data_IF_313855733309
#
_entry.id   IF_313855733309
#
_cell.length_a   1.000
_cell.length_b   1.000
_cell.length_c   1.000
_cell.angle_alpha   90.00
_cell.angle_beta   90.00
_cell.angle_gamma   90.00
#
_symmetry.space_group_name_H-M   'P 1'
#
loop_
_entity.id
_entity.type
_entity.pdbx_description
1 polymer ?
#
# COMPACT_ATOMS: atom_id res chain seq x y z
N UNK A 1 -9.52 6.42 -14.36
CA UNK A 1 -10.65 5.07 -13.19
C UNK A 1 -10.43 5.53 -11.76
N UNK A 2 -11.93 5.52 -11.90
CA UNK A 2 -12.34 5.92 -10.09
C UNK A 2 -12.07 4.73 -9.26
N UNK A 3 -11.64 3.76 -9.35
CA UNK A 3 -11.66 2.24 -8.57
C UNK A 3 -10.22 2.54 -8.61
N UNK A 4 -9.09 2.75 -8.98
CA UNK A 4 -8.00 3.18 -8.68
C UNK A 4 -7.54 3.95 -7.19
N UNK A 5 -8.75 5.26 -7.54
CA UNK A 5 -8.28 6.02 -6.42
C UNK A 5 -9.55 5.32 -5.00
N UNK A 6 -10.25 4.91 -5.67
CA UNK A 6 -11.16 4.18 -4.03
C UNK A 6 -9.70 3.39 -3.78
N UNK A 7 -9.61 2.54 -4.19
CA UNK A 7 -7.81 1.81 -3.52
C UNK A 7 -7.12 2.14 -2.86
N UNK A 8 -6.44 3.28 -3.81
CA UNK A 8 -5.35 3.94 -3.20
C UNK A 8 -5.62 4.50 -1.45
N UNK A 9 -6.91 4.87 -1.67
CA UNK A 9 -7.61 5.95 -0.33
C UNK A 9 -7.75 4.68 0.63
N UNK A 10 -8.32 3.62 0.46
CA UNK A 10 -8.62 3.00 1.25
C UNK A 10 -7.55 1.96 2.53
N UNK A 11 -6.87 1.95 1.35
CA UNK A 11 -5.24 1.71 1.92
C UNK A 11 -4.09 2.75 2.51
N UNK A 12 -4.62 3.30 2.26
CA UNK A 12 -4.17 4.40 3.19
C UNK A 12 -4.40 4.67 4.39
N UNK A 13 -5.95 4.91 4.74
CA UNK A 13 -6.90 4.72 5.89
C UNK A 13 -5.88 3.51 6.34
N UNK A 14 -6.71 2.74 5.79
CA UNK A 14 -6.11 1.76 6.29
C UNK A 14 -4.78 1.65 7.51
N UNK A 15 -3.62 2.15 6.62
CA UNK A 15 -2.51 2.56 7.15
C UNK A 15 -2.30 3.31 8.44
N UNK A 16 -3.15 4.36 8.31
CA UNK A 16 -2.98 5.02 8.87
C UNK A 16 -3.87 4.77 10.22
N UNK A 17 -5.48 4.38 10.36
CA UNK A 17 -5.97 3.69 11.56
C UNK A 17 -4.77 2.99 11.80
N UNK A 18 -4.29 1.65 11.54
CA UNK A 18 -3.73 0.43 11.75
C UNK A 18 -2.47 1.70 12.77
N UNK A 19 -1.81 2.87 12.10
CA UNK A 19 -0.73 3.21 12.84
C UNK A 19 -1.28 4.17 13.77
N UNK A 20 -2.20 4.10 14.34
CA UNK A 20 -3.36 5.41 14.92
C UNK A 20 -3.31 4.28 16.32
N UNK A 21 -4.04 3.09 16.04
CA UNK A 21 -3.85 2.43 17.06
C UNK A 21 -2.75 1.77 17.57
N UNK A 22 -1.95 1.44 16.93
CA UNK A 22 -0.31 1.05 17.63
C UNK A 22 -0.41 2.18 18.81
N UNK A 23 -0.07 3.48 18.06
CA UNK A 23 0.31 4.51 19.14
C UNK A 23 -0.42 4.56 20.61
N UNK A 24 -1.96 4.51 20.22
CA UNK A 24 -2.68 3.94 21.38
C UNK A 24 -3.22 3.06 21.83
N UNK A 25 -2.71 1.86 21.53
CA UNK A 25 -2.00 0.72 22.33
C UNK A 25 -0.70 0.79 23.09
N UNK A 26 0.00 1.36 22.41
CA UNK A 26 1.73 1.96 23.32
C UNK A 26 1.45 2.90 24.42
N UNK A 27 0.43 4.01 23.82
CA UNK A 27 0.44 4.67 25.06
C UNK A 27 -0.47 4.11 26.36
N UNK A 28 -1.36 3.60 26.01
CA UNK A 28 -2.53 2.41 27.15
C UNK A 28 -1.75 1.94 27.70
N UNK A 29 -0.86 0.57 27.30
CA UNK A 29 0.03 0.21 27.88
C UNK A 29 1.20 1.00 29.03
N UNK A 30 1.85 2.07 28.69
CA UNK A 30 2.93 3.00 28.77
C UNK A 30 2.03 3.67 30.39
N UNK A 31 1.08 4.22 29.56
CA UNK A 31 0.31 4.13 31.42
C UNK A 31 -0.15 3.55 32.29
N UNK A 32 -0.72 2.62 31.83
CA UNK A 32 -1.34 1.51 32.74
C UNK A 32 0.24 1.09 33.54
N UNK A 33 0.72 0.90 33.06
CA UNK A 33 2.74 0.25 33.77
C UNK A 33 3.22 1.37 34.63
N UNK A 34 2.86 2.95 34.31
CA UNK A 34 3.66 4.13 34.92
C UNK A 34 1.89 3.93 36.29
N UNK A 35 0.77 3.69 35.98
CA UNK A 35 -0.08 3.70 37.20
C UNK A 35 0.21 2.24 38.00
N UNK A 36 0.34 1.63 37.63
CA UNK A 36 1.21 0.82 38.77
C UNK A 36 2.30 0.63 39.34
N UNK A 37 2.76 1.57 39.15
CA UNK A 37 4.53 1.99 39.12
C UNK A 37 4.11 2.87 40.33
N UNK A 38 2.82 3.57 40.84
CA UNK A 38 2.76 4.28 41.41
C UNK A 38 1.82 4.20 42.42
N UNK A 39 2.07 3.98 43.69
CA UNK A 39 1.54 3.60 45.03
C UNK A 39 0.69 4.63 45.39
N UNK A 40 -0.68 4.54 45.04
CA UNK A 40 -1.80 5.02 45.31
C UNK A 40 -2.46 4.69 46.79
N UNK A 41 -3.10 5.90 47.48
CA UNK A 41 -3.49 6.03 48.79
C UNK A 41 -4.86 4.99 48.69
N UNK A 42 -4.57 3.81 48.65
CA UNK A 42 -6.09 3.06 48.34
C UNK A 42 -5.66 2.10 50.14
N UNK A 43 -6.60 1.15 50.46
CA UNK A 43 -6.41 -0.51 50.78
C UNK A 43 -5.17 -0.91 50.70
N UNK A 44 -4.01 -0.92 52.05
CA UNK A 44 -3.09 -1.85 51.68
C UNK A 44 -4.02 -3.33 51.28
N UNK A 45 -3.02 -3.96 49.96
CA UNK A 45 -3.11 -5.49 49.86
C UNK A 45 -2.44 -6.21 50.66
N UNK A 46 -3.68 -7.32 51.13
CA UNK A 46 -2.91 -8.23 52.00
C UNK A 46 -2.14 -9.45 51.53
N UNK A 47 -1.96 -9.71 50.52
CA UNK A 47 -1.16 -10.53 49.72
C UNK A 47 -0.10 -9.85 48.54
N UNK A 48 0.96 -10.74 48.03
CA UNK A 48 1.33 -10.44 46.96
C UNK A 48 0.95 -10.53 45.85
N UNK A 49 -0.57 -11.84 45.83
CA UNK A 49 -1.54 -11.82 44.88
C UNK A 49 -2.09 -11.37 44.32
N UNK A 50 -2.78 -10.24 45.21
CA UNK A 50 -3.80 -9.46 44.83
C UNK A 50 -3.34 -8.09 43.66
N UNK A 51 -1.70 -7.84 44.72
CA UNK A 51 -0.79 -6.65 43.77
C UNK A 51 -0.78 -7.27 42.58
N UNK A 52 -0.33 -8.40 41.77
CA UNK A 52 -0.67 -9.14 40.78
C UNK A 52 -1.74 -8.97 39.74
N UNK A 53 -2.66 -9.49 40.57
CA UNK A 53 -3.66 -9.62 39.70
C UNK A 53 -4.73 -8.25 39.70
N UNK A 54 -4.18 -7.03 40.51
CA UNK A 54 -4.58 -5.53 39.89
C UNK A 54 -3.65 -5.27 39.19
N UNK A 55 -2.78 -5.40 39.16
CA UNK A 55 -1.81 -5.09 38.20
C UNK A 55 -2.04 -5.45 36.48
N UNK A 56 -2.45 -6.87 36.91
CA UNK A 56 -3.16 -7.52 35.50
C UNK A 56 -4.35 -7.52 34.97
N UNK A 57 -5.05 -7.29 35.68
CA UNK A 57 -6.39 -6.06 35.34
C UNK A 57 -6.25 -4.67 34.88
N UNK A 58 -5.58 -3.99 35.57
CA UNK A 58 -5.31 -2.69 34.86
C UNK A 58 -4.90 -2.62 33.39
N UNK A 59 -3.78 -3.01 33.74
CA UNK A 59 -3.19 -3.74 31.89
C UNK A 59 -4.10 -4.31 30.73
N UNK A 60 -5.10 -5.13 31.33
CA UNK A 60 -5.58 -5.70 30.46
C UNK A 60 -7.24 -4.54 30.42
N UNK A 61 -7.25 -3.97 31.22
CA UNK A 61 -8.57 -3.30 30.80
C UNK A 61 -8.11 -1.99 29.67
N UNK A 62 -6.73 -1.67 30.27
CA UNK A 62 -5.93 -0.33 29.26
C UNK A 62 -5.64 -0.80 27.82
N UNK A 63 -5.47 -1.77 27.69
CA UNK A 63 -4.67 -2.78 26.54
C UNK A 63 -6.22 -3.48 25.60
N UNK A 64 -7.37 -3.74 26.39
CA UNK A 64 -8.37 -4.63 25.60
C UNK A 64 -9.04 -4.27 24.13
N UNK A 65 -8.80 -2.64 24.32
CA UNK A 65 -9.75 -2.07 23.41
C UNK A 65 -8.90 -1.64 21.94
N UNK A 66 -7.60 -1.24 22.63
CA UNK A 66 -6.94 -1.18 21.28
C UNK A 66 -6.31 -2.58 20.68
N UNK A 67 -6.06 -3.26 21.64
CA UNK A 67 -5.56 -4.56 20.92
C UNK A 67 -7.05 -5.34 20.05
N UNK A 68 -8.17 -5.39 20.37
CA UNK A 68 -9.25 -5.47 19.63
C UNK A 68 -9.01 -4.98 18.47
N UNK A 69 -9.21 -3.59 18.02
CA UNK A 69 -9.02 -2.55 17.22
C UNK A 69 -7.79 -2.93 16.36
N UNK A 70 -6.86 -3.03 16.88
CA UNK A 70 -5.04 -3.41 16.07
C UNK A 70 -5.73 -5.02 15.54
N UNK A 71 -6.39 -5.78 16.04
CA UNK A 71 -6.63 -7.20 15.41
C UNK A 71 -7.75 -7.34 13.94
N UNK A 72 -8.77 -6.03 14.47
CA UNK A 72 -9.92 -6.10 13.35
C UNK A 72 -9.14 -5.89 12.10
N UNK A 73 -8.23 -4.36 12.44
CA UNK A 73 -7.37 -3.98 11.64
C UNK A 73 -6.25 -5.09 10.89
N UNK A 74 -5.88 -5.63 11.35
CA UNK A 74 -4.60 -6.73 11.33
C UNK A 74 -5.41 -8.10 9.97
N UNK A 75 -6.97 -8.54 10.39
CA UNK A 75 -7.58 -9.34 9.58
C UNK A 75 -7.90 -8.79 8.48
N UNK A 76 -8.18 -7.12 8.53
CA UNK A 76 -8.81 -6.50 6.92
C UNK A 76 -7.41 -6.28 6.15
N UNK A 77 -6.36 -6.06 6.55
CA UNK A 77 -5.29 -6.25 5.97
C UNK A 77 -4.70 -7.35 5.62
N UNK A 78 -5.06 -8.62 6.15
CA UNK A 78 -4.94 -9.69 5.61
C UNK A 78 -6.23 -10.41 4.53
N UNK A 79 -7.00 -9.95 4.92
CA UNK A 79 -8.34 -9.95 3.66
C UNK A 79 -8.27 -9.18 2.63
N UNK A 80 -7.63 -8.29 2.07
CA UNK A 80 -6.85 -7.11 1.33
C UNK A 80 -5.92 -7.55 0.82
N UNK A 81 -5.03 -8.21 1.11
CA UNK A 81 -3.89 -9.21 0.64
C UNK A 81 -4.03 -10.18 0.16
N UNK A 82 -4.99 -10.84 0.68
CA UNK A 82 -5.46 -11.86 0.02
C UNK A 82 -6.41 -12.10 -1.30
N UNK A 83 -7.28 -10.81 -1.22
CA UNK A 83 -8.08 -10.31 -2.60
C UNK A 83 -7.30 -10.24 -3.63
N UNK A 84 -5.93 -9.72 -2.98
CA UNK A 84 -4.33 -9.45 -4.10
C UNK A 84 -4.18 -10.44 -4.69
N UNK A 85 -3.97 -11.42 -3.96
CA UNK A 85 -3.00 -12.69 -4.33
C UNK A 85 -4.46 -13.67 -5.47
N UNK A 86 -5.34 -13.43 -5.06
CA UNK A 86 -6.15 -14.11 -6.05
C UNK A 86 -6.72 -13.77 -7.56
N UNK A 87 -6.50 -12.11 -7.15
CA UNK A 87 -6.50 -10.94 -9.03
C UNK A 87 -4.94 -10.69 -9.15
N UNK A 88 -3.98 -12.01 -8.89
CA UNK A 88 -2.68 -12.29 -9.61
C UNK A 88 -3.25 -12.54 -10.91
N UNK A 89 -2.39 -12.07 -11.77
CA UNK A 89 -2.22 -12.49 -13.37
C UNK A 89 -1.40 -13.83 -13.56
N UNK A 90 -1.88 -14.58 -13.84
CA UNK A 90 -1.24 -16.07 -14.02
C UNK A 90 0.05 -15.65 -15.05
N UNK A 91 0.11 -14.90 -16.18
CA UNK A 91 0.89 -14.62 -16.74
C UNK A 91 1.79 -13.04 -16.30
N UNK A 92 2.95 -13.34 -15.49
CA UNK A 92 3.73 -12.22 -14.37
C UNK A 92 4.16 -11.71 -15.60
N UNK A 93 4.41 -12.46 -16.59
CA UNK A 93 5.61 -11.61 -18.02
C UNK A 93 5.11 -11.14 -18.89
N UNK A 94 5.40 -9.88 -19.30
CA UNK A 94 4.93 -9.23 -20.86
C UNK A 94 5.39 -10.45 -21.79
N UNK A 95 4.93 -10.56 -22.73
CA UNK A 95 5.35 -11.20 -24.25
C UNK A 95 6.03 -10.31 -24.49
N UNK A 96 7.57 -10.88 -25.71
CA UNK A 96 7.94 -10.44 -26.28
C UNK A 96 7.06 -9.29 -27.08
N UNK A 97 6.01 -9.99 -27.54
CA UNK A 97 5.34 -8.79 -28.55
C UNK A 97 4.93 -7.42 -27.66
N UNK A 98 4.37 -8.01 -26.36
CA UNK A 98 4.41 -6.83 -25.75
C UNK A 98 5.34 -5.57 -25.10
N UNK A 99 6.68 -6.52 -24.99
CA UNK A 99 7.76 -5.65 -24.32
C UNK A 99 7.84 -4.75 -26.01
N UNK A 100 8.26 -5.60 -26.81
CA UNK A 100 8.04 -4.65 -27.50
C UNK A 100 7.25 -3.21 -28.51
N UNK A 101 6.16 -3.43 -28.13
CA UNK A 101 4.71 -2.51 -28.37
C UNK A 101 4.90 -1.27 -27.51
N UNK A 102 4.94 -2.30 -26.02
CA UNK A 102 5.04 -1.39 -25.06
C UNK A 102 6.52 0.33 -24.96
N UNK A 103 7.58 -0.64 -25.42
CA UNK A 103 8.47 0.35 -25.46
C UNK A 103 8.36 1.21 -27.02
N UNK A 104 8.07 0.49 -27.72
CA UNK A 104 7.91 1.54 -28.79
C UNK A 104 7.10 2.60 -28.92
N UNK A 105 5.74 2.33 -27.96
CA UNK A 105 4.92 3.23 -27.71
C UNK A 105 5.25 4.28 -26.51
N UNK A 106 6.41 4.09 -25.41
CA UNK A 106 6.96 5.44 -25.08
C UNK A 106 8.31 5.89 -25.99
N UNK A 107 8.38 5.44 -27.21
CA UNK A 107 9.66 6.27 -27.83
C UNK A 107 10.58 5.52 -27.49
N UNK A 108 10.79 4.67 -26.86
CA UNK A 108 12.39 4.04 -25.89
C UNK A 108 12.82 5.03 -24.69
N UNK A 109 11.57 6.02 -24.33
CA UNK A 109 12.10 6.89 -22.87
C UNK A 109 11.32 6.23 -21.46
N UNK A 110 11.63 6.29 -21.25
CA UNK A 110 10.94 6.06 -19.35
C UNK A 110 9.45 6.83 -19.40
N UNK A 111 8.79 6.14 -18.79
CA UNK A 111 7.27 6.66 -18.74
C UNK A 111 7.25 7.37 -16.92
N UNK A 112 8.26 6.35 -16.38
CA UNK A 112 8.02 6.53 -14.97
C UNK A 112 8.75 8.16 -14.37
N UNK A 113 7.87 8.83 -13.33
CA UNK A 113 8.49 10.24 -12.74
C UNK A 113 10.20 10.12 -11.91
N UNK A 114 10.78 11.18 -12.07
CA UNK A 114 11.94 11.37 -11.72
C UNK A 114 11.65 12.85 -11.10
N UNK A 115 11.68 13.25 -10.03
CA UNK A 115 11.44 14.62 -9.52
C UNK A 115 10.30 14.95 -10.14
N UNK A 116 10.10 15.51 -9.01
CA UNK A 116 9.05 17.04 -9.11
C UNK A 116 7.54 16.69 -10.14
N UNK A 117 7.23 15.26 -10.55
CA UNK A 117 6.03 14.82 -10.94
C UNK A 117 6.69 14.83 -12.60
N UNK A 118 8.01 14.84 -13.34
CA UNK A 118 8.41 15.10 -14.43
C UNK A 118 8.47 13.84 -15.22
N UNK A 119 8.61 13.62 -16.80
CA UNK A 119 8.83 12.41 -16.78
C UNK A 119 10.45 12.58 -17.25
N UNK A 120 11.06 10.79 -16.69
CA UNK A 120 11.84 10.86 -16.45
C UNK A 120 13.13 10.74 -18.20
N UNK A 121 13.94 11.62 -18.23
CA UNK A 121 14.53 11.67 -19.55
C UNK A 121 15.32 10.95 -19.66
N UNK A 122 15.54 9.81 -18.97
CA UNK A 122 16.27 8.53 -18.89
C UNK A 122 15.95 7.52 -20.44
N UNK A 123 16.52 6.64 -21.11
CA UNK A 123 16.43 5.14 -22.24
C UNK A 123 15.55 4.70 -21.05
N UNK A 124 14.67 4.24 -21.67
CA UNK A 124 13.71 2.99 -20.78
C UNK A 124 14.64 1.11 -21.10
N UNK A 125 14.75 0.63 -20.58
CA UNK A 125 15.56 -0.34 -20.40
C UNK A 125 14.50 -1.80 -19.98
N UNK A 126 13.65 -1.60 -19.14
CA UNK A 126 12.63 -2.51 -18.66
C UNK A 126 11.08 -2.23 -19.22
N UNK A 127 10.39 -3.18 -19.07
CA UNK A 127 9.29 -3.10 -19.24
C UNK A 127 8.33 -3.82 -17.92
N UNK A 128 7.70 -2.39 -16.87
CA UNK A 128 7.03 -2.91 -15.82
C UNK A 128 5.48 -2.40 -15.99
N UNK A 129 4.70 -3.20 -14.68
CA UNK A 129 3.08 -2.99 -14.55
C UNK A 129 2.76 -1.74 -13.47
N UNK A 130 2.49 -0.71 -14.24
CA UNK A 130 2.14 0.36 -13.56
C UNK A 130 1.22 -0.14 -12.15
N UNK A 131 0.30 -0.40 -12.43
CA UNK A 131 -0.25 -1.30 -10.89
C UNK A 131 0.39 -2.20 -11.02
N UNK A 132 1.31 -2.40 -9.82
CA UNK A 132 2.26 -3.49 -8.94
C UNK A 132 1.33 -5.53 -9.67
N UNK A 133 2.07 -6.03 -10.26
CA UNK A 133 1.39 -7.53 -10.41
C UNK A 133 0.67 -8.26 -9.05
N UNK A 134 1.85 -8.30 -8.12
CA UNK A 134 1.70 -8.37 -6.63
C UNK A 134 0.76 -8.36 -6.37
N UNK A 135 -0.24 -7.16 -6.47
CA UNK A 135 -1.63 -6.69 -6.05
C UNK A 135 -2.91 -6.14 -6.75
N UNK A 136 -2.69 -7.51 -7.55
CA UNK A 136 -3.90 -7.90 -8.80
C UNK A 136 -3.28 -6.79 -10.17
N UNK A 137 -2.48 -6.13 -10.67
CA UNK A 137 -2.21 -5.24 -12.03
C UNK A 137 -2.24 -6.59 -12.94
N UNK A 138 -2.87 -6.40 -13.91
CA UNK A 138 -2.73 -7.48 -15.34
C UNK A 138 -1.47 -6.84 -16.19
N UNK A 139 -1.42 -8.19 -16.81
CA UNK A 139 -0.18 -8.18 -17.73
C UNK A 139 -0.50 -7.74 -19.13
N UNK A 140 -0.88 -6.46 -19.26
CA UNK A 140 -1.75 -5.88 -20.46
C UNK A 140 -0.35 -4.96 -20.69
N UNK A 141 -0.94 -4.48 -22.46
CA UNK A 141 -0.45 -3.04 -22.71
C UNK A 141 -1.02 -1.76 -22.08
N UNK A 142 -2.41 -1.82 -21.76
CA UNK A 142 -2.29 -1.07 -20.86
C UNK A 142 -1.89 -0.59 -19.18
N UNK A 143 -1.91 -1.90 -18.77
CA UNK A 143 -0.59 -1.51 -17.48
C UNK A 143 0.69 -1.43 -17.40
N UNK A 144 1.12 -1.64 -18.83
CA UNK A 144 2.50 -1.59 -19.37
C UNK A 144 3.23 -0.43 -19.38
N UNK A 145 4.44 -0.12 -18.27
CA UNK A 145 4.99 1.05 -18.53
C UNK A 145 6.54 1.21 -18.98
N UNK A 146 7.46 1.47 -20.11
CA UNK A 146 8.48 1.26 -20.24
C UNK A 146 9.37 2.25 -19.14
N UNK A 147 10.27 1.54 -18.41
CA UNK A 147 11.16 2.05 -17.31
C UNK A 147 12.40 2.05 -17.18
N UNK A 148 13.39 3.25 -16.59
CA UNK A 148 14.61 2.78 -16.41
C UNK A 148 15.07 1.87 -15.62
N UNK A 149 16.18 2.02 -15.20
CA UNK A 149 16.45 0.60 -13.96
C UNK A 149 16.24 1.56 -12.63
N UNK A 150 16.66 2.91 -12.51
CA UNK A 150 16.64 3.35 -11.73
C UNK A 150 15.22 3.50 -11.02
N UNK A 151 14.12 4.15 -11.64
CA UNK A 151 12.86 4.46 -11.82
C UNK A 151 12.02 3.54 -11.50
N UNK A 152 12.13 2.49 -12.00
CA UNK A 152 11.61 0.70 -11.90
C UNK A 152 12.18 0.39 -10.02
N UNK A 153 13.14 0.55 -9.86
CA UNK A 153 14.13 -0.32 -8.74
C UNK A 153 13.21 1.19 -7.43
N UNK A 154 13.12 2.70 -7.89
CA UNK A 154 12.19 3.66 -6.81
C UNK A 154 11.15 3.35 -6.97
N UNK A 155 10.03 2.93 -7.91
CA UNK A 155 8.67 2.32 -7.84
C UNK A 155 8.59 1.52 -6.90
N UNK A 156 9.11 0.57 -7.14
CA UNK A 156 8.64 -1.34 -6.67
C UNK A 156 7.20 -1.49 -6.68
N UNK A 157 7.16 -1.88 -5.51
CA UNK A 157 5.61 -2.58 -5.65
C UNK A 157 4.59 -1.46 -5.13
N UNK A 158 5.05 -0.37 -5.29
CA UNK A 158 3.84 0.54 -4.55
C UNK A 158 2.52 0.84 -5.49
N UNK A 159 1.57 0.78 -4.97
CA UNK A 159 0.34 1.30 -5.38
C UNK A 159 0.54 2.91 -6.11
N UNK A 160 0.50 3.24 -7.36
CA UNK A 160 0.19 4.39 -8.00
C UNK A 160 -0.75 5.34 -7.05
N UNK A 161 -0.55 6.67 -6.98
CA UNK A 161 -1.39 7.64 -6.56
C UNK A 161 -2.28 8.14 -7.26
N UNK A 162 -3.42 8.57 -7.53
CA UNK A 162 -4.59 8.65 -8.03
C UNK A 162 -3.85 10.46 -9.32
N UNK A 163 -2.86 10.72 -7.83
CA UNK A 163 -1.99 12.18 -8.87
C UNK A 163 -1.15 11.43 -9.72
N UNK A 164 -0.63 10.64 -9.67
CA UNK A 164 0.81 9.55 -10.79
C UNK A 164 -0.09 9.70 -11.75
N UNK A 165 -2.05 8.72 -11.57
CA UNK A 165 -2.04 8.16 -12.18
C UNK A 165 -2.70 9.32 -13.20
N UNK A 166 -2.93 10.42 -12.77
CA UNK A 166 -3.51 11.33 -14.08
C UNK A 166 -2.35 12.48 -14.55
N UNK A 167 -1.07 12.60 -13.86
CA UNK A 167 0.05 13.25 -14.48
C UNK A 167 0.55 12.21 -15.55
N UNK A 168 0.75 11.21 -15.42
CA UNK A 168 0.86 9.67 -16.55
C UNK A 168 0.00 9.79 -17.89
N UNK A 169 -1.32 9.42 -17.23
CA UNK A 169 -2.43 9.74 -18.67
C UNK A 169 -2.41 11.18 -18.99
N UNK A 170 -2.17 12.12 -18.44
CA UNK A 170 -1.58 13.47 -19.16
C UNK A 170 -0.15 13.66 -19.69
N UNK A 171 0.58 13.04 -19.45
CA UNK A 171 1.80 13.35 -20.73
C UNK A 171 1.48 12.39 -21.57
N UNK A 172 1.04 11.06 -21.88
CA UNK A 172 0.85 10.23 -22.51
C UNK A 172 -0.28 11.15 -23.32
N UNK A 173 -0.97 11.97 -23.48
CA UNK A 173 -1.06 12.84 -24.41
C UNK A 173 -0.79 13.63 -25.44
N UNK A 174 0.77 13.81 -24.95
CA UNK A 174 1.58 14.75 -25.61
C UNK A 174 2.54 13.62 -26.62
N UNK A 175 2.81 12.45 -26.29
CA UNK A 175 3.52 11.61 -26.85
C UNK A 175 2.55 10.41 -27.91
N UNK A 176 1.67 9.86 -27.74
CA UNK A 176 0.65 8.87 -27.88
C UNK A 176 -0.47 9.34 -29.08
N UNK A 177 -0.24 8.52 -29.93
CA UNK A 177 -1.39 8.93 -31.22
C UNK A 177 -2.83 8.90 -30.66
N UNK A 178 -3.60 9.91 -30.70
CA UNK A 178 -5.08 10.00 -30.56
C UNK A 178 -5.86 8.96 -30.61
N UNK A 179 -5.93 7.94 -31.38
CA UNK A 179 -6.12 6.42 -31.19
C UNK A 179 -5.48 5.84 -30.01
N UNK A 180 -4.77 6.06 -29.62
CA UNK A 180 -4.13 5.16 -28.90
C UNK A 180 -5.05 5.25 -27.00
N UNK A 181 -5.08 4.27 -26.66
CA UNK A 181 -5.34 4.38 -25.06
C UNK A 181 -4.54 5.45 -24.24
N UNK A 182 -4.96 6.24 -23.30
CA UNK A 182 -4.31 7.14 -22.81
C UNK A 182 -4.10 6.28 -21.18
N UNK A 183 -5.08 5.73 -20.66
CA UNK A 183 -5.78 5.18 -19.17
C UNK A 183 -4.72 3.87 -19.29
N UNK A 184 -4.11 4.23 -17.92
CA UNK A 184 -2.91 3.34 -17.07
C UNK A 184 -3.11 2.22 -15.87
N UNK A 185 -2.72 1.26 -15.77
CA UNK A 185 -2.81 0.56 -14.23
C UNK A 185 -4.16 -0.18 -14.66
N UNK A 186 -4.45 -1.06 -15.67
CA UNK A 186 -5.11 -2.37 -15.62
C UNK A 186 -5.17 -3.42 -14.87
N UNK A 187 -6.08 -3.43 -13.85
CA UNK A 187 -5.99 -4.72 -12.88
C UNK A 187 -6.82 -5.74 -13.81
N UNK A 188 -6.83 -7.37 -12.77
CA UNK A 188 -7.19 -8.31 -12.73
C UNK A 188 -8.46 -8.14 -12.06
N UNK A 189 -10.01 -8.35 -12.98
CA UNK A 189 -11.05 -8.82 -12.37
C UNK A 189 -10.58 -10.02 -10.82
N UNK A 190 -11.72 -9.72 -10.15
CA UNK A 190 -11.76 -11.19 -9.51
C UNK A 190 -12.70 -12.31 -10.12
N UNK A 191 -11.99 -13.35 -10.27
CA UNK A 191 -12.53 -14.55 -10.56
C UNK A 191 -14.19 -14.65 -9.45
#
# INVERSE_FOLDING_TARGET
>A
MPELSRIYWTRQGLRLAYSTVMVWLAVALMSALIANATPGAGVRPSSAAEVLRGMVEGVFAAVALPGVAAAVLGIAAAVVTSLDVRRRDPLRRFTRQQRREGMARAGGRCELEAGFGRRCGRPAEHGDHFYPWSKGGSTSLQNFVAACAGCNRAKRARVPSPGQQRRMERRRRDYLPPSSSLSVGERQPLP
#
